data_IF_289025659755
#
_entry.id   IF_289025659755
#
_cell.length_a   1.000
_cell.length_b   1.000
_cell.length_c   1.000
_cell.angle_alpha   90.00
_cell.angle_beta   90.00
_cell.angle_gamma   90.00
#
_symmetry.space_group_name_H-M   'P 1'
#
loop_
_entity.id
_entity.type
_entity.pdbx_description
1 polymer ?
#
# COMPACT_ATOMS: atom_id res chain seq x y z
N UNK A 1 13.59 -3.53 16.27
CA UNK A 1 13.05 -4.93 16.46
C UNK A 1 11.71 -4.87 15.48
N UNK A 2 12.42 -5.45 13.87
CA UNK A 2 11.19 -5.48 12.98
C UNK A 2 9.68 -6.29 13.67
N UNK A 3 8.93 -5.31 14.30
CA UNK A 3 7.39 -5.92 14.11
C UNK A 3 6.80 -5.86 12.52
N UNK A 4 7.37 -6.95 11.98
CA UNK A 4 6.52 -6.84 10.24
C UNK A 4 4.87 -7.15 11.18
N UNK A 5 3.74 -5.81 10.91
CA UNK A 5 2.77 -5.89 11.01
C UNK A 5 2.02 -7.02 9.93
N UNK A 6 1.89 -8.25 9.90
CA UNK A 6 1.35 -9.30 9.60
C UNK A 6 -0.14 -8.99 9.16
N UNK A 7 -0.47 -8.44 8.02
CA UNK A 7 -1.90 -8.34 7.87
C UNK A 7 -2.85 -9.42 7.38
N UNK A 8 -3.81 -10.17 7.41
CA UNK A 8 -4.37 -11.30 7.21
C UNK A 8 -5.22 -9.94 5.50
N UNK A 9 -5.32 -10.57 4.06
CA UNK A 9 -6.31 -9.77 3.20
C UNK A 9 -7.54 -10.74 3.45
N UNK A 10 -8.62 -9.37 3.27
CA UNK A 10 -10.39 -9.82 3.06
C UNK A 10 -10.71 -9.00 2.51
N UNK A 11 -11.64 -9.46 1.82
CA UNK A 11 -12.51 -9.68 0.28
C UNK A 11 -13.68 -8.28 1.26
N UNK A 12 -14.10 -7.10 0.71
CA UNK A 12 -15.25 -6.90 0.75
C UNK A 12 -16.56 -7.50 0.43
N UNK A 13 -17.77 -7.65 1.52
CA UNK A 13 -19.17 -8.05 0.72
C UNK A 13 -19.03 -7.43 -0.66
N UNK A 14 -19.81 -7.12 -1.65
CA UNK A 14 -20.08 -6.26 -2.91
C UNK A 14 -19.42 -6.10 -4.02
N UNK A 15 -18.26 -6.80 -4.03
CA UNK A 15 -17.24 -6.61 -4.85
C UNK A 15 -17.81 -7.41 -6.37
N UNK A 16 -17.89 -7.32 -7.76
CA UNK A 16 -18.51 -7.90 -8.71
C UNK A 16 -17.58 -9.26 -9.05
N UNK A 17 -18.20 -10.09 -9.73
CA UNK A 17 -17.52 -11.39 -9.55
C UNK A 17 -16.63 -11.33 -11.33
N UNK A 18 -16.32 -10.16 -11.71
CA UNK A 18 -14.67 -9.79 -12.50
C UNK A 18 -14.07 -9.26 -11.36
N UNK A 19 -14.49 -8.21 -10.62
CA UNK A 19 -13.08 -7.94 -9.73
C UNK A 19 -12.66 -8.80 -8.68
N UNK A 20 -13.34 -10.03 -8.12
CA UNK A 20 -13.11 -11.41 -7.50
C UNK A 20 -11.97 -12.02 -8.19
N UNK A 21 -12.26 -12.19 -9.53
CA UNK A 21 -11.06 -13.24 -10.59
C UNK A 21 -9.89 -11.92 -10.70
N UNK A 22 -9.77 -10.79 -10.84
CA UNK A 22 -8.78 -10.28 -10.76
C UNK A 22 -8.07 -10.12 -9.72
N UNK A 23 -8.69 -10.02 -8.80
CA UNK A 23 -7.94 -10.23 -7.57
C UNK A 23 -7.31 -11.51 -7.24
N UNK A 24 -7.49 -12.70 -7.83
CA UNK A 24 -7.00 -13.86 -7.00
C UNK A 24 -5.64 -13.87 -8.42
N UNK A 25 -5.60 -13.53 -9.18
CA UNK A 25 -4.84 -12.72 -10.21
C UNK A 25 -3.39 -11.50 -9.40
N UNK A 26 -3.81 -10.44 -9.11
CA UNK A 26 -3.36 -9.62 -8.76
C UNK A 26 -2.05 -10.32 -7.33
N UNK A 27 -2.83 -10.95 -6.87
CA UNK A 27 -2.45 -11.91 -5.34
C UNK A 27 -1.58 -13.26 -5.65
N UNK A 28 -1.77 -13.20 -6.64
CA UNK A 28 -0.40 -14.59 -7.04
C UNK A 28 0.46 -13.49 -7.88
N UNK A 29 0.51 -12.87 -8.64
CA UNK A 29 1.77 -11.77 -9.14
C UNK A 29 2.41 -11.41 -7.81
N UNK A 30 1.83 -10.60 -6.83
CA UNK A 30 2.20 -10.19 -5.86
C UNK A 30 2.95 -11.13 -5.11
N UNK A 31 2.46 -12.58 -4.59
CA UNK A 31 3.08 -13.47 -4.44
C UNK A 31 4.24 -14.43 -4.93
N UNK A 32 4.20 -14.16 -6.31
CA UNK A 32 5.64 -14.75 -7.39
C UNK A 32 6.56 -13.73 -7.26
N UNK A 33 6.00 -12.26 -7.26
CA UNK A 33 7.25 -11.05 -6.72
C UNK A 33 7.85 -11.47 -5.33
N UNK A 34 7.13 -12.05 -4.21
CA UNK A 34 8.08 -11.83 -3.24
C UNK A 34 7.51 -10.97 -2.39
N UNK A 35 6.64 -9.67 -2.43
CA UNK A 35 5.99 -8.71 -1.85
C UNK A 35 5.12 -9.07 -1.03
N UNK A 36 4.21 -10.27 -1.17
CA UNK A 36 3.56 -10.88 -0.10
C UNK A 36 3.78 -12.32 0.16
N UNK A 37 3.68 -12.97 1.49
CA UNK A 37 3.04 -13.57 1.58
C UNK A 37 2.18 -14.22 2.72
N UNK A 38 1.77 -15.72 2.45
CA UNK A 38 0.54 -16.30 3.17
C UNK A 38 0.98 -16.14 4.73
N UNK A 39 -0.27 -15.30 5.54
CA UNK A 39 0.21 -15.34 6.97
C UNK A 39 -1.07 -15.54 7.34
N UNK A 40 -0.88 -16.14 8.82
CA UNK A 40 -2.13 -16.43 10.21
C UNK A 40 -2.36 -15.04 10.81
N UNK A 41 -2.31 -14.08 10.78
CA UNK A 41 -2.16 -12.62 11.13
C UNK A 41 -3.56 -12.57 11.74
N UNK A 42 -3.87 -12.14 13.25
CA UNK A 42 -5.15 -11.80 13.64
C UNK A 42 -5.93 -11.00 13.24
N UNK A 43 -5.52 -9.76 12.82
CA UNK A 43 -5.78 -8.74 11.61
C UNK A 43 -6.13 -9.07 10.62
N UNK A 44 -7.20 -8.81 10.20
CA UNK A 44 -7.68 -8.69 8.77
C UNK A 44 -7.59 -7.07 8.63
N UNK A 45 -7.40 -7.03 6.77
CA UNK A 45 -7.61 -5.41 6.47
C UNK A 45 -8.31 -5.81 4.85
N UNK A 46 -9.90 -5.24 4.43
CA UNK A 46 -10.30 -5.16 3.47
C UNK A 46 -9.27 -4.27 2.18
N UNK A 47 -9.10 -5.47 1.09
CA UNK A 47 -8.89 -5.30 -0.25
C UNK A 47 -10.05 -4.87 -0.95
N UNK A 48 -9.79 -3.25 -1.47
CA UNK A 48 -10.19 -2.46 -2.55
C UNK A 48 -9.98 -2.56 -4.23
N UNK A 49 -11.05 -2.62 -4.71
CA UNK A 49 -10.00 -1.94 -6.56
C UNK A 49 -10.63 -1.03 -7.05
N UNK A 50 -9.66 0.16 -6.96
CA UNK A 50 -9.84 0.94 -8.36
C UNK A 50 -9.77 0.78 -9.88
N UNK A 51 -10.75 1.02 -10.68
CA UNK A 51 -10.72 0.72 -12.15
C UNK A 51 -9.60 2.40 -12.63
N UNK A 52 -8.42 2.21 -12.92
CA UNK A 52 -7.75 3.34 -13.65
C UNK A 52 -8.89 3.59 -15.24
N UNK A 53 -8.53 4.62 -15.31
CA UNK A 53 -8.53 4.97 -16.48
C UNK A 53 -8.45 4.55 -17.84
N UNK A 54 -7.51 3.63 -17.70
CA UNK A 54 -6.86 2.49 -19.17
C UNK A 54 -7.23 1.22 -18.58
N UNK A 55 -8.28 1.45 -17.68
CA UNK A 55 -8.86 -0.37 -17.92
C UNK A 55 -8.10 -0.95 -16.75
N UNK A 56 -7.00 -0.64 -16.36
CA UNK A 56 -6.29 -1.61 -15.13
C UNK A 56 -6.69 -0.98 -14.45
N UNK A 57 -6.13 -2.44 -12.99
CA UNK A 57 -7.58 -2.54 -12.08
C UNK A 57 -6.13 -2.12 -11.19
N UNK A 58 -6.18 -1.58 -10.25
CA UNK A 58 -5.20 -1.68 -9.04
C UNK A 58 -5.72 -2.33 -7.45
N UNK A 59 -5.28 -2.54 -6.86
CA UNK A 59 -5.53 -3.32 -5.76
C UNK A 59 -5.18 -2.66 -4.64
N UNK A 60 -5.55 -1.86 -3.70
CA UNK A 60 -5.68 -1.23 -2.63
C UNK A 60 -6.11 -2.02 -1.34
N UNK A 61 -5.04 -1.29 -0.32
CA UNK A 61 -5.48 -1.92 1.22
C UNK A 61 -5.35 -0.96 1.59
N UNK A 62 -7.04 -1.38 2.61
CA UNK A 62 -7.71 0.26 3.29
C UNK A 62 -7.15 -0.01 5.05
N UNK A 63 -5.70 0.29 5.16
CA UNK A 63 -4.81 0.84 6.05
C UNK A 63 -5.78 1.99 7.37
N UNK A 64 -6.90 2.41 7.13
CA UNK A 64 -7.47 3.27 7.73
C UNK A 64 -7.24 2.56 9.11
N UNK A 65 -7.94 1.65 9.49
CA UNK A 65 -8.20 0.39 10.74
C UNK A 65 -6.64 0.90 11.38
N UNK A 66 -5.95 -0.01 10.91
CA UNK A 66 -4.47 0.15 11.47
C UNK A 66 -3.70 1.01 11.45
N UNK A 67 -3.73 2.33 10.71
CA UNK A 67 -3.19 3.62 10.81
C UNK A 67 -3.85 3.94 12.17
N UNK A 68 -5.04 3.82 12.49
CA UNK A 68 -5.29 4.51 14.46
C UNK A 68 -4.63 3.43 15.31
N UNK A 69 -4.35 2.25 15.34
CA UNK A 69 -3.91 1.54 16.41
C UNK A 69 -2.62 1.82 16.82
N UNK A 70 -1.67 2.60 15.31
CA UNK A 70 -0.14 1.82 14.92
C UNK A 70 0.29 3.69 15.66
N UNK A 71 1.56 3.49 16.48
CA UNK A 71 2.15 4.99 17.01
C UNK A 71 2.35 5.61 15.69
N UNK A 72 2.63 6.63 15.49
CA UNK A 72 2.66 7.44 14.67
C UNK A 72 4.35 7.88 15.01
N UNK A 73 5.25 7.51 13.95
CA UNK A 73 6.12 8.22 14.19
C UNK A 73 6.22 8.94 12.96
N UNK A 74 6.30 10.81 13.70
CA UNK A 74 6.11 11.75 12.93
C UNK A 74 7.77 12.38 12.74
N UNK A 75 8.04 12.01 11.59
CA UNK A 75 9.32 13.04 11.21
C UNK A 75 8.43 14.39 10.12
N UNK A 76 9.68 15.22 10.93
CA UNK A 76 9.15 16.37 9.65
C UNK A 76 9.49 16.10 8.12
N UNK A 77 8.52 16.37 6.91
CA UNK A 77 8.87 16.30 5.95
C UNK A 77 9.20 17.82 5.71
N UNK A 78 10.05 18.05 5.49
CA UNK A 78 10.28 19.43 5.01
C UNK A 78 10.18 20.20 4.07
N UNK A 79 9.20 21.61 4.44
CA UNK A 79 8.61 22.24 2.54
C UNK A 79 10.17 22.29 1.71
N UNK A 80 9.40 22.09 0.65
CA UNK A 80 9.83 21.93 -0.86
C UNK A 80 10.95 23.24 -0.82
N UNK A 81 10.39 24.61 -0.53
CA UNK A 81 11.43 26.06 -0.34
C UNK A 81 13.06 25.18 0.66
N UNK A 82 11.85 24.64 1.59
CA UNK A 82 13.72 24.29 2.52
C UNK A 82 14.03 23.22 1.91
N UNK A 83 13.99 22.67 0.76
CA UNK A 83 14.90 21.49 0.39
C UNK A 83 15.75 22.46 -1.00
N UNK A 84 15.09 23.27 -1.11
CA UNK A 84 15.52 24.71 -2.60
C UNK A 84 16.73 25.23 -2.12
N UNK A 85 16.04 26.10 -0.81
CA UNK A 85 17.85 26.78 -0.10
C UNK A 85 19.06 25.89 0.03
N UNK A 86 18.75 24.88 0.38
CA UNK A 86 20.52 23.56 0.74
C UNK A 86 20.50 23.46 -1.17
N UNK A 87 19.56 23.20 -1.56
CA UNK A 87 19.98 22.85 -3.17
C UNK A 87 20.79 24.33 -4.32
N UNK A 88 20.45 25.29 -3.81
CA UNK A 88 20.37 26.26 -4.38
C UNK A 88 22.24 26.37 -5.25
N UNK A 89 23.27 26.39 -4.49
CA UNK A 89 24.18 26.02 -4.86
C UNK A 89 24.62 25.01 -5.73
N UNK A 90 24.34 23.98 -6.21
CA UNK A 90 24.14 23.16 -6.55
C UNK A 90 24.31 22.78 -8.19
N UNK A 91 25.16 22.58 -8.70
CA UNK A 91 25.38 22.96 -10.12
C UNK A 91 25.04 21.82 -11.43
N UNK A 92 24.85 20.52 -10.90
CA UNK A 92 24.06 19.34 -11.14
C UNK A 92 23.67 18.45 -10.33
N UNK A 93 22.44 18.19 -11.40
CA UNK A 93 21.37 17.12 -10.12
C UNK A 93 21.08 15.98 -11.17
N UNK A 94 21.37 14.70 -10.29
CA UNK A 94 20.98 13.65 -11.15
C UNK A 94 19.36 13.04 -10.78
#
# INVERSE_FOLDING_TARGET
MNRYLTLKLTYSLGQSSECVRDTSRAELELLEAGNIHPSKAPYGTPVLFQKKKDGLLLLCIDYKALNKVTIKNKYPIPLIADLFDRVGKAKYFS
#
